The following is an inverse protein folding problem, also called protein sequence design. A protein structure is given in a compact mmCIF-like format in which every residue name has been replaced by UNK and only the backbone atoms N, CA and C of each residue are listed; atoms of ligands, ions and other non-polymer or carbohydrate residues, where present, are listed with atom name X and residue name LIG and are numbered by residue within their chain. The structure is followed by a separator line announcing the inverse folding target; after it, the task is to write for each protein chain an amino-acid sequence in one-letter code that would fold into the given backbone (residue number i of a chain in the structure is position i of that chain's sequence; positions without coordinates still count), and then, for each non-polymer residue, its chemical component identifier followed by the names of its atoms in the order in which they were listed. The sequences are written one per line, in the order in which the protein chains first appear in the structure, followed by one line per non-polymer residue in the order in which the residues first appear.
data_IF_656359403593
#
_entry.id   IF_656359403593
#
_cell.length_a   1.000
_cell.length_b   1.000
_cell.length_c   1.000
_cell.angle_alpha   90.00
_cell.angle_beta   90.00
_cell.angle_gamma   90.00
#
_symmetry.space_group_name_H-M   'P 1'
#
loop_
_entity.id
_entity.type
_entity.pdbx_description
1 polymer ?
#
# COMPACT_ATOMS: atom_id res chain seq x y z
N UNK A 1 -16.53 -15.67 -21.90
CA UNK A 1 -16.63 -14.33 -21.31
C UNK A 1 -15.10 -13.91 -21.42
N UNK A 2 -14.77 -12.60 -21.95
CA UNK A 2 -13.58 -12.37 -21.14
C UNK A 2 -13.21 -11.84 -20.02
N UNK A 3 -13.14 -12.15 -19.20
CA UNK A 3 -12.69 -11.59 -17.38
C UNK A 3 -12.53 -10.08 -17.47
N UNK A 4 -13.04 -8.84 -17.05
CA UNK A 4 -12.82 -7.66 -16.99
C UNK A 4 -11.24 -7.20 -16.65
N UNK A 5 -10.86 -6.63 -17.05
CA UNK A 5 -9.44 -6.46 -16.80
C UNK A 5 -9.00 -5.77 -15.73
N UNK A 6 -7.72 -6.44 -14.80
CA UNK A 6 -7.48 -6.65 -14.10
C UNK A 6 -6.28 -5.03 -13.52
N UNK A 7 -6.84 -4.14 -12.67
CA UNK A 7 -5.91 -2.90 -12.39
C UNK A 7 -5.12 -2.80 -10.96
N UNK A 8 -3.97 -3.12 -11.12
CA UNK A 8 -3.61 -3.18 -10.00
C UNK A 8 -2.87 -1.81 -9.53
N UNK A 9 -3.35 -1.44 -8.43
CA UNK A 9 -2.18 -0.12 -7.72
C UNK A 9 -0.62 -0.71 -8.38
N UNK A 10 0.20 -0.10 -8.56
CA UNK A 10 1.72 0.11 -8.52
C UNK A 10 2.20 1.67 -8.57
N UNK A 11 3.40 2.00 -7.74
CA UNK A 11 3.94 3.37 -7.67
C UNK A 11 5.33 3.50 -8.81
N UNK A 12 5.18 2.27 -9.51
CA UNK A 12 6.42 1.93 -10.16
C UNK A 12 5.99 2.56 -12.01
N UNK A 13 6.87 2.72 -12.52
CA UNK A 13 6.76 2.75 -14.23
C UNK A 13 6.23 1.91 -15.14
N UNK A 14 5.86 0.57 -14.35
CA UNK A 14 5.48 -0.04 -15.62
C UNK A 14 4.52 -0.80 -14.87
N UNK A 15 3.82 -1.03 -15.86
CA UNK A 15 2.29 -1.90 -15.22
C UNK A 15 2.79 -3.61 -14.58
N UNK A 16 2.67 -3.79 -13.27
CA UNK A 16 2.86 -5.26 -13.17
C UNK A 16 2.04 -6.10 -14.64
N UNK A 17 2.76 -7.54 -14.90
CA UNK A 17 2.42 -8.63 -15.61
C UNK A 17 1.31 -9.48 -15.09
N UNK A 18 0.29 -9.49 -15.90
CA UNK A 18 -0.69 -10.17 -15.50
C UNK A 18 -0.52 -11.58 -14.88
N UNK A 19 0.13 -11.92 -14.53
CA UNK A 19 1.10 -13.46 -13.52
C UNK A 19 1.40 -12.79 -12.22
N UNK A 20 1.93 -11.51 -11.62
CA UNK A 20 1.57 -11.12 -10.49
C UNK A 20 0.41 -11.03 -10.15
N UNK A 21 -0.72 -10.64 -10.77
CA UNK A 21 -2.11 -10.87 -10.31
C UNK A 21 -2.75 -12.38 -10.03
N UNK A 22 -2.22 -13.17 -11.41
CA UNK A 22 -2.34 -14.85 -10.72
C UNK A 22 -2.54 -15.32 -9.07
N UNK A 23 -0.80 -14.42 -8.84
CA UNK A 23 -0.46 -14.95 -7.75
C UNK A 23 -1.75 -15.16 -6.33
N UNK A 24 -2.78 -13.91 -6.58
CA UNK A 24 -4.01 -13.76 -5.16
C UNK A 24 -4.70 -14.36 -6.22
N UNK A 25 -5.14 -15.23 -7.07
CA UNK A 25 -5.59 -16.20 -7.13
C UNK A 25 -5.36 -17.66 -6.52
N UNK A 26 -4.15 -17.39 -5.94
CA UNK A 26 -3.97 -18.59 -5.27
C UNK A 26 -3.82 -18.80 -3.45
N UNK A 27 -4.81 -17.64 -3.11
CA UNK A 27 -4.65 -17.24 -1.56
C UNK A 27 -5.79 -18.26 -1.37
N UNK A 28 -5.63 -19.28 -0.61
CA UNK A 28 -6.60 -20.42 -0.20
C UNK A 28 -7.66 -19.61 0.70
N UNK A 29 -7.86 -18.08 1.08
CA UNK A 29 -8.96 -17.90 2.11
C UNK A 29 -8.79 -16.45 2.10
N UNK A 30 -9.24 -16.22 0.69
CA UNK A 30 -9.69 -14.84 0.61
C UNK A 30 -10.94 -14.59 1.51
N UNK A 31 -11.25 -13.24 2.01
CA UNK A 31 -12.33 -12.72 2.80
C UNK A 31 -12.85 -11.06 2.14
N UNK A 32 -14.27 -11.95 2.16
CA UNK A 32 -14.96 -10.68 2.11
C UNK A 32 -14.66 -9.99 3.06
N UNK A 33 -14.51 -8.39 3.11
CA UNK A 33 -14.07 -7.90 4.21
C UNK A 33 -15.49 -6.81 4.22
N UNK A 34 -15.60 -6.42 3.09
CA UNK A 34 -16.54 -5.62 3.29
C UNK A 34 -17.95 -6.01 1.66
N UNK A 35 -19.06 -6.14 2.02
CA UNK A 35 -20.23 -5.83 0.62
C UNK A 35 -21.27 -4.82 1.40
N UNK A 36 -21.35 -4.21 -0.03
CA UNK A 36 -22.41 -3.06 -0.01
C UNK A 36 -23.62 -3.44 -0.19
N UNK A 37 -23.75 -5.09 -0.41
CA UNK A 37 -25.48 -5.59 -0.70
C UNK A 37 -25.54 -5.72 0.85
N UNK A 38 -24.81 -6.08 0.99
CA UNK A 38 -25.79 -7.23 2.93
C UNK A 38 -25.41 -6.14 3.74
N UNK A 39 -26.60 -6.73 4.82
CA UNK A 39 -26.68 -5.77 5.79
C UNK A 39 -25.99 -5.82 7.06
N UNK A 40 -25.37 -7.40 6.81
CA UNK A 40 -24.44 -7.41 7.72
C UNK A 40 -22.71 -7.23 7.12
N UNK A 41 -22.55 -7.06 5.79
CA UNK A 41 -21.57 -5.93 5.55
C UNK A 41 -21.24 -4.26 5.88
N UNK A 42 -22.48 -4.11 6.92
CA UNK A 42 -22.49 -2.37 7.80
C UNK A 42 -21.56 -3.17 8.78
N UNK A 43 -21.31 -4.07 9.40
CA UNK A 43 -20.71 -4.47 10.63
C UNK A 43 -19.12 -5.27 10.24
N UNK A 44 -18.12 -4.81 11.41
CA UNK A 44 -16.57 -4.58 11.41
C UNK A 44 -15.78 -3.40 11.43
N UNK A 45 -14.41 -3.45 10.85
CA UNK A 45 -13.80 -2.87 11.29
C UNK A 45 -13.84 -1.75 9.39
N UNK A 46 -14.19 -2.92 8.49
CA UNK A 46 -13.99 -2.46 7.28
C UNK A 46 -15.27 -1.86 6.63
N UNK A 47 -16.46 -2.10 7.52
CA UNK A 47 -17.60 -1.75 6.95
C UNK A 47 -17.59 -0.03 7.48
N UNK A 48 -16.74 0.32 8.98
CA UNK A 48 -16.62 1.24 9.43
C UNK A 48 -15.68 2.52 8.75
N UNK A 49 -14.15 1.78 8.19
CA UNK A 49 -13.85 2.58 6.87
C UNK A 49 -14.59 2.67 5.72
N UNK A 50 -15.26 1.89 5.45
CA UNK A 50 -15.92 2.12 4.04
C UNK A 50 -17.17 3.18 4.44
N UNK A 51 -18.07 3.09 5.18
CA UNK A 51 -18.67 4.39 5.75
C UNK A 51 -18.15 5.33 6.43
N UNK A 52 -16.98 5.84 6.70
CA UNK A 52 -16.67 6.50 6.99
C UNK A 52 -15.95 7.67 5.65
N UNK A 53 -15.18 6.97 4.37
CA UNK A 53 -14.52 7.13 3.31
C UNK A 53 -16.18 8.08 2.68
N UNK A 54 -17.42 6.74 2.65
CA UNK A 54 -18.43 8.14 1.99
C UNK A 54 -19.07 8.75 2.65
N UNK A 55 -18.55 9.41 4.29
CA UNK A 55 -19.60 10.65 4.82
C UNK A 55 -18.11 11.50 4.45
N UNK A 56 -16.73 11.09 4.08
CA UNK A 56 -16.12 12.31 4.03
C UNK A 56 -16.05 12.61 2.80
N UNK A 57 -16.39 11.62 1.72
CA UNK A 57 -16.63 11.87 0.26
C UNK A 57 -18.00 12.95 0.08
N UNK A 58 -18.62 12.50 0.49
CA UNK A 58 -20.51 13.24 1.28
C UNK A 58 -19.85 14.44 1.47
N UNK A 59 -19.06 14.84 2.70
CA UNK A 59 -18.05 16.32 3.35
C UNK A 59 -17.85 16.99 2.17
N UNK A 60 -16.42 16.05 1.52
CA UNK A 60 -16.10 16.85 0.53
C UNK A 60 -16.73 17.85 -0.82
N UNK A 61 -18.03 17.26 -1.08
CA UNK A 61 -19.33 17.43 -2.11
C UNK A 61 -19.34 18.82 -1.41
N UNK A 62 -19.97 18.95 -0.10
CA UNK A 62 -20.41 19.97 0.49
C UNK A 62 -19.45 20.82 1.16
N UNK A 63 -18.33 20.73 1.34
CA UNK A 63 -17.05 21.77 2.01
C UNK A 63 -16.04 21.29 1.37
N UNK A 64 -15.45 21.64 0.50
CA UNK A 64 -14.49 21.22 0.21
C UNK A 64 -13.11 21.49 0.26
N UNK A 65 -13.84 22.88 0.87
CA UNK A 65 -12.56 24.24 1.62
C UNK A 65 -12.40 23.62 2.93
N UNK A 66 -12.94 22.84 3.57
CA UNK A 66 -12.37 22.14 4.55
C UNK A 66 -11.32 21.20 4.92
N UNK A 67 -11.34 20.73 3.66
CA UNK A 67 -10.46 19.31 3.66
C UNK A 67 -9.46 20.01 2.94
N UNK A 68 -8.81 20.85 1.98
CA UNK A 68 -7.63 22.03 1.84
C UNK A 68 -8.26 22.67 0.90
N UNK A 69 -7.53 24.03 0.74
CA UNK A 69 -7.85 24.83 -0.45
C UNK A 69 -7.14 23.92 -1.64
N UNK A 70 -7.52 24.37 -2.95
CA UNK A 70 -7.10 23.70 -4.09
C UNK A 70 -7.57 24.31 -5.42
N UNK A 71 -6.56 25.50 -6.05
CA UNK A 71 -6.62 25.77 -7.09
C UNK A 71 -6.86 25.19 -8.28
N UNK A 72 -7.28 25.63 -9.88
CA UNK A 72 -7.08 25.13 -11.03
C UNK A 72 -5.22 24.63 -11.33
N UNK A 73 -4.51 25.25 -10.54
CA UNK A 73 -3.04 25.54 -10.83
C UNK A 73 -2.55 24.27 -10.14
N UNK A 74 -2.90 23.86 -8.79
CA UNK A 74 -2.65 22.82 -8.20
C UNK A 74 -3.23 21.48 -8.49
N UNK A 75 -4.94 21.54 -9.44
CA UNK A 75 -5.26 20.48 -10.48
C UNK A 75 -4.32 19.92 -11.64
N UNK A 76 -3.81 21.07 -12.41
CA UNK A 76 -3.00 20.79 -13.53
C UNK A 76 -1.69 20.41 -12.85
N UNK A 77 -1.16 20.73 -12.02
CA UNK A 77 0.40 20.54 -11.77
C UNK A 77 -0.27 19.21 -11.06
N UNK A 78 -0.67 18.43 -10.00
CA UNK A 78 -0.88 17.70 -9.68
C UNK A 78 -1.34 16.56 -10.98
N UNK A 79 -2.10 16.89 -11.83
CA UNK A 79 -2.11 15.64 -12.61
C UNK A 79 -1.15 16.25 -13.63
N UNK A 80 -0.04 16.93 -13.66
CA UNK A 80 1.15 16.96 -14.66
C UNK A 80 1.93 16.23 -14.41
N UNK A 81 2.12 15.81 -13.00
CA UNK A 81 3.54 15.44 -12.29
C UNK A 81 2.80 14.06 -12.26
N UNK A 82 1.80 13.67 -12.19
CA UNK A 82 1.39 11.95 -12.20
C UNK A 82 1.33 11.25 -13.41
N UNK A 83 0.88 12.42 -14.63
CA UNK A 83 1.51 12.31 -15.98
C UNK A 83 2.84 11.74 -16.42
N UNK A 84 3.56 12.53 -15.73
CA UNK A 84 5.12 12.35 -15.85
C UNK A 84 6.01 11.19 -15.49
N UNK A 85 5.09 10.66 -13.93
CA UNK A 85 5.85 9.98 -13.63
C UNK A 85 5.23 8.05 -14.63
N UNK A 86 4.19 8.45 -14.60
CA UNK A 86 3.82 7.35 -15.42
C UNK A 86 3.81 7.50 -17.30
N UNK A 87 3.70 8.17 -17.50
CA UNK A 87 4.05 8.19 -19.04
C UNK A 87 5.39 7.93 -19.87
N UNK A 88 5.48 7.69 -21.06
CA UNK A 88 6.95 7.93 -21.23
C UNK A 88 7.50 8.81 -21.64
N UNK A 89 8.82 9.05 -21.24
CA UNK A 89 9.82 10.29 -21.99
C UNK A 89 9.31 11.02 -23.28
N UNK A 90 8.88 10.41 -23.76
CA UNK A 90 8.79 10.80 -25.29
C UNK A 90 7.58 11.67 -25.53
N UNK A 91 7.58 12.79 -25.78
CA UNK A 91 6.63 13.81 -25.80
C UNK A 91 5.51 13.40 -26.98
N UNK A 92 5.59 12.44 -27.42
CA UNK A 92 4.14 11.79 -28.43
C UNK A 92 3.09 10.61 -27.59
N UNK A 93 4.02 10.11 -26.67
CA UNK A 93 3.26 9.38 -25.52
C UNK A 93 2.64 10.07 -24.30
N UNK A 94 3.39 11.61 -24.15
CA UNK A 94 2.07 11.98 -23.15
C UNK A 94 1.18 12.44 -24.28
N UNK A 95 1.43 13.34 -25.44
CA UNK A 95 0.24 13.72 -26.11
C UNK A 95 -0.92 12.69 -26.02
N UNK A 96 -0.64 11.52 -26.64
CA UNK A 96 -1.88 10.39 -26.37
C UNK A 96 -2.38 10.09 -25.39
N UNK A 97 -1.47 10.51 -24.19
CA UNK A 97 -2.40 10.26 -22.97
C UNK A 97 -3.79 11.48 -23.01
N UNK A 98 -3.10 12.84 -23.36
CA UNK A 98 -3.59 13.96 -23.38
C UNK A 98 -5.25 14.10 -24.10
N UNK A 99 -4.67 13.44 -25.23
CA UNK A 99 -6.04 13.40 -26.35
C UNK A 99 -7.17 12.56 -26.03
N UNK A 100 -6.72 11.33 -24.75
CA UNK A 100 -7.48 10.23 -24.34
C UNK A 100 -8.18 11.03 -23.00
N UNK A 101 -7.67 11.49 -22.35
CA UNK A 101 -8.11 12.05 -20.79
C UNK A 101 -8.58 13.90 -21.11
N UNK A 102 -8.61 14.12 -22.66
CA UNK A 102 -9.52 15.31 -22.51
C UNK A 102 -8.90 16.10 -24.03
N UNK A 103 -8.93 17.51 -24.08
CA UNK A 103 -8.82 18.45 -25.21
C UNK A 103 -8.34 19.16 -25.61
N UNK A 104 -7.63 19.66 -27.12
CA UNK A 104 -6.65 20.60 -27.02
C UNK A 104 -7.62 21.81 -27.33
N UNK A 105 -7.47 23.11 -26.22
CA UNK A 105 -7.89 24.10 -26.60
C UNK A 105 -6.81 25.14 -27.43
N UNK A 106 -6.76 25.02 -28.90
CA UNK A 106 -6.31 26.09 -29.59
C UNK A 106 -6.83 26.95 -30.54
N UNK A 107 -6.31 28.09 -30.47
CA UNK A 107 -6.91 29.61 -31.15
C UNK A 107 -7.26 28.95 -32.69
N UNK A 108 -8.77 29.23 -33.25
CA UNK A 108 -9.14 29.10 -34.34
C UNK A 108 -7.86 29.43 -35.96
N UNK A 109 -7.24 30.42 -35.60
CA UNK A 109 -5.70 30.61 -36.24
C UNK A 109 -4.82 30.12 -36.54
N UNK A 110 -4.18 29.05 -35.21
CA UNK A 110 -2.92 28.19 -34.93
C UNK A 110 -2.59 27.53 -36.28
N UNK A 111 -1.53 27.84 -36.50
CA UNK A 111 -1.38 26.77 -37.82
C UNK A 111 -0.78 25.39 -37.23
N UNK A 112 -0.39 24.44 -38.15
CA UNK A 112 -0.08 23.03 -37.26
C UNK A 112 1.37 23.28 -36.72
N UNK A 113 1.89 23.96 -36.70
CA UNK A 113 3.57 24.56 -36.46
C UNK A 113 3.68 25.00 -35.51
N UNK A 114 2.94 25.90 -34.71
CA UNK A 114 2.32 27.04 -34.01
C UNK A 114 1.86 25.74 -32.85
N UNK A 115 1.15 24.85 -33.15
CA UNK A 115 0.49 23.72 -32.37
C UNK A 115 1.40 22.64 -31.47
N UNK A 116 2.34 22.42 -32.80
CA UNK A 116 3.14 21.92 -32.04
C UNK A 116 4.16 22.28 -31.04
N UNK A 117 4.73 23.17 -31.73
CA UNK A 117 5.61 24.32 -30.50
C UNK A 117 4.87 24.14 -29.07
N UNK A 118 3.38 24.94 -29.23
CA UNK A 118 3.02 25.07 -28.02
C UNK A 118 2.69 23.81 -27.24
N UNK A 119 2.76 22.40 -27.45
CA UNK A 119 2.53 21.43 -26.96
C UNK A 119 3.98 20.84 -26.73
N UNK A 120 5.37 20.92 -27.50
CA UNK A 120 6.49 20.95 -26.89
C UNK A 120 7.08 21.79 -25.93
N UNK A 121 6.43 22.96 -25.51
CA UNK A 121 7.01 24.06 -24.85
C UNK A 121 6.04 23.20 -23.22
N UNK A 122 5.32 22.46 -23.51
CA UNK A 122 5.04 21.96 -22.21
C UNK A 122 5.75 20.60 -21.81
N UNK A 123 6.55 20.42 -22.33
CA UNK A 123 7.33 18.87 -21.97
C UNK A 123 8.68 19.63 -22.48
N UNK A 124 9.40 20.77 -22.64
CA UNK A 124 10.60 21.27 -22.98
C UNK A 124 11.47 21.10 -21.77
N UNK A 125 13.11 20.35 -21.94
CA UNK A 125 13.76 20.10 -20.74
C UNK A 125 13.88 21.39 -20.51
N UNK A 126 14.41 20.70 -18.65
CA UNK A 126 15.38 21.89 -18.13
C UNK A 126 16.13 22.89 -18.36
N UNK A 127 16.06 24.29 -18.54
CA UNK A 127 17.60 24.94 -19.27
C UNK A 127 18.49 25.36 -17.70
N UNK A 128 19.42 25.33 -17.44
CA UNK A 128 20.43 25.97 -16.79
C UNK A 128 20.14 26.43 -15.86
N UNK A 129 19.57 27.57 -16.77
CA UNK A 129 19.06 28.86 -15.95
C UNK A 129 17.24 29.37 -15.51
N UNK A 130 17.08 28.01 -15.41
CA UNK A 130 15.18 27.60 -14.64
C UNK A 130 15.62 26.92 -12.96
N UNK A 131 15.00 27.81 -12.13
CA UNK A 131 14.97 26.89 -10.82
C UNK A 131 14.31 25.70 -10.94
N UNK A 132 14.43 24.52 -10.25
CA UNK A 132 14.01 23.27 -11.04
C UNK A 132 12.83 23.15 -9.80
N UNK A 133 12.68 23.87 -8.69
CA UNK A 133 11.23 23.78 -8.36
C UNK A 133 10.06 24.60 -8.59
N UNK A 134 10.38 25.26 -9.82
CA UNK A 134 9.22 25.95 -10.53
C UNK A 134 8.81 25.43 -12.09
N UNK A 135 9.88 24.20 -12.68
CA UNK A 135 9.85 24.02 -14.23
C UNK A 135 8.63 23.23 -14.06
N UNK A 136 7.84 22.08 -13.25
CA UNK A 136 6.77 21.88 -13.54
C UNK A 136 5.66 22.29 -13.31
N UNK A 137 6.10 23.45 -12.29
CA UNK A 137 5.02 24.64 -12.23
C UNK A 137 4.90 25.40 -13.59
N UNK A 138 5.78 25.59 -14.10
CA UNK A 138 6.03 26.61 -15.51
C UNK A 138 5.05 25.67 -16.06
N UNK A 139 5.34 24.48 -16.56
CA UNK A 139 5.01 23.61 -17.18
C UNK A 139 3.74 23.22 -17.49
N UNK A 140 3.12 22.95 -16.06
CA UNK A 140 1.79 22.95 -15.96
C UNK A 140 1.04 24.33 -16.01
N UNK A 141 1.32 25.24 -16.30
CA UNK A 141 0.71 26.87 -16.23
C UNK A 141 0.67 26.49 -17.90
N UNK A 142 1.64 26.04 -18.50
CA UNK A 142 0.90 25.88 -20.07
C UNK A 142 0.26 24.84 -20.65
N UNK A 143 0.34 23.64 -20.00
CA UNK A 143 -0.54 22.83 -20.75
C UNK A 143 -1.94 23.41 -19.97
N UNK A 144 -2.21 23.73 -18.74
CA UNK A 144 -3.69 24.89 -18.81
C UNK A 144 -3.97 25.38 -19.30
N UNK A 145 -3.59 26.44 -20.48
CA UNK A 145 -3.80 27.31 -21.44
C UNK A 145 -4.09 26.87 -22.58
N UNK A 146 -3.17 25.29 -23.41
CA UNK A 146 -3.76 24.79 -24.31
C UNK A 146 -4.69 23.54 -24.39
N UNK A 147 -4.26 22.84 -22.54
CA UNK A 147 -5.40 21.39 -22.80
C UNK A 147 -6.23 21.64 -21.72
N UNK A 148 -7.84 20.43 -21.55
CA UNK A 148 -8.13 20.80 -20.26
C UNK A 148 -9.02 19.40 -20.26
N UNK A 149 -9.21 18.86 -19.26
CA UNK A 149 -9.85 17.33 -18.83
C UNK A 149 -10.73 17.18 -19.84
N UNK A 150 -11.28 16.04 -20.33
CA UNK A 150 -12.96 15.70 -20.80
C UNK A 150 -13.91 16.30 -19.80
N UNK A 151 -14.95 17.60 -20.22
CA UNK A 151 -15.99 18.24 -19.31
C UNK A 151 -16.72 16.82 -18.90
N UNK A 152 -16.65 17.34 -17.32
CA UNK A 152 -17.30 16.55 -16.68
C UNK A 152 -17.03 14.73 -16.03
N UNK A 153 -16.04 14.28 -17.02
CA UNK A 153 -15.37 13.22 -16.04
C UNK A 153 -14.68 13.51 -14.94
N UNK A 154 -14.56 12.39 -14.18
CA UNK A 154 -13.67 12.32 -13.03
C UNK A 154 -12.50 12.95 -13.08
N UNK A 155 -12.15 13.29 -13.68
CA UNK A 155 -10.49 13.69 -14.05
C UNK A 155 -10.78 15.18 -13.92
N UNK A 156 -11.21 16.08 -14.80
CA UNK A 156 -12.39 17.24 -14.99
C UNK A 156 -12.67 17.58 -13.37
N UNK A 157 -13.23 16.85 -12.61
CA UNK A 157 -13.64 17.44 -11.69
C UNK A 157 -12.20 17.32 -10.19
N UNK A 158 -11.78 15.98 -10.34
CA UNK A 158 -10.44 15.98 -9.65
C UNK A 158 -9.40 17.58 -10.04
N UNK A 159 -9.44 18.16 -11.33
CA UNK A 159 -8.58 19.19 -11.64
C UNK A 159 -8.54 20.03 -11.17
N UNK A 160 -10.43 20.73 -11.20
CA UNK A 160 -11.08 21.77 -11.42
C UNK A 160 -12.03 21.72 -10.45
N UNK A 161 -12.71 20.72 -9.99
CA UNK A 161 -13.83 21.08 -8.89
C UNK A 161 -14.42 19.64 -7.81
N UNK A 162 -12.74 19.39 -7.44
CA UNK A 162 -13.19 18.57 -6.16
C UNK A 162 -14.59 18.22 -4.91
N UNK A 163 -15.34 19.38 -5.16
CA UNK A 163 -16.88 18.74 -4.38
C UNK A 163 -17.56 17.87 -5.57
N UNK A 164 -17.42 18.21 -6.81
CA UNK A 164 -18.08 17.13 -7.66
C UNK A 164 -16.78 15.59 -8.06
N UNK A 165 -15.95 15.79 -7.56
CA UNK A 165 -15.66 14.17 -7.53
C UNK A 165 -16.11 13.67 -6.51
N UNK A 166 -16.18 14.41 -5.15
CA UNK A 166 -16.35 13.99 -4.00
C UNK A 166 -17.99 13.63 -3.90
N UNK A 167 -18.81 14.29 -4.82
CA UNK A 167 -20.11 13.89 -5.45
C UNK A 167 -20.02 12.51 -5.78
N UNK A 168 -19.33 12.09 -7.19
CA UNK A 168 -19.56 10.69 -8.01
C UNK A 168 -19.01 9.79 -7.36
N UNK A 169 -17.95 10.02 -6.02
CA UNK A 169 -17.50 8.67 -5.16
C UNK A 169 -18.13 8.35 -4.51
N UNK A 170 -18.96 9.36 -3.68
CA UNK A 170 -19.72 9.40 -2.39
C UNK A 170 -21.70 8.81 -2.99
N UNK A 171 -21.55 8.53 -4.14
CA UNK A 171 -22.67 8.48 -5.32
C UNK A 171 -22.64 7.17 -5.46
N UNK A 172 -21.31 6.50 -5.83
CA UNK A 172 -20.61 4.98 -6.10
C UNK A 172 -20.61 4.23 -4.50
N UNK A 173 -19.98 5.36 -3.89
CA UNK A 173 -20.31 4.36 -2.36
C UNK A 173 -21.30 4.30 -1.48
N UNK A 174 -22.79 4.74 -2.22
CA UNK A 174 -24.33 5.24 -1.70
C UNK A 174 -24.60 3.51 -1.49
N UNK A 175 -25.19 2.55 -0.69
CA UNK A 175 -25.72 1.86 -0.29
C UNK A 175 -27.11 1.12 -0.95
N UNK A 176 -27.48 1.81 -1.63
CA UNK A 176 -28.49 1.99 -2.77
C UNK A 176 -28.45 2.35 -4.05
N UNK A 177 -26.55 2.19 -4.29
CA UNK A 177 -26.44 1.50 -5.78
C UNK A 177 -26.70 0.49 -6.35
N UNK A 178 -26.79 0.36 -8.05
CA UNK A 178 -27.43 -0.63 -8.55
C UNK A 178 -26.03 -1.87 -8.98
N UNK A 179 -24.97 -1.02 -8.76
CA UNK A 179 -23.71 -1.49 -9.29
C UNK A 179 -22.82 -2.16 -7.72
N UNK A 180 -22.59 -2.73 -6.74
CA UNK A 180 -22.42 -3.29 -5.70
C UNK A 180 -21.15 -3.19 -5.30
N UNK A 181 -20.02 -2.42 -4.38
CA UNK A 181 -19.12 -2.69 -4.54
C UNK A 181 -18.41 -3.70 -3.41
N UNK A 182 -17.62 -4.66 -3.52
CA UNK A 182 -16.97 -5.34 -2.45
C UNK A 182 -15.62 -4.72 -2.66
N UNK A 183 -15.79 -5.04 -1.05
CA UNK A 183 -13.86 -5.63 -1.07
C UNK A 183 -13.58 -6.45 -0.64
N UNK A 184 -12.31 -7.12 -1.23
CA UNK A 184 -11.97 -8.61 -0.87
C UNK A 184 -10.50 -8.94 -0.04
N UNK A 185 -10.16 -9.15 0.87
CA UNK A 185 -8.81 -9.62 1.54
C UNK A 185 -8.04 -10.49 1.14
N UNK A 186 -7.21 -10.33 0.95
CA UNK A 186 -5.76 -11.27 0.32
C UNK A 186 -4.97 -11.43 1.75
N UNK A 187 -5.49 -12.68 2.94
CA UNK A 187 -4.38 -12.13 4.29
C UNK A 187 -3.27 -13.28 4.00
N UNK A 188 -2.95 -14.51 2.99
CA UNK A 188 -1.92 -14.86 2.06
C UNK A 188 -1.33 -15.97 3.40
N UNK A 189 -2.01 -16.53 4.62
CA UNK A 189 -1.61 -16.61 5.70
C UNK A 189 -0.89 -18.34 5.29
N UNK A 190 -1.42 -18.97 4.62
CA UNK A 190 -0.61 -20.40 4.16
C UNK A 190 -0.32 -20.41 2.82
N UNK A 191 0.17 -19.39 2.08
CA UNK A 191 0.81 -19.32 1.21
C UNK A 191 2.99 -18.67 1.53
N UNK A 192 4.04 -19.54 0.91
CA UNK A 192 4.61 -19.65 0.82
C UNK A 192 5.34 -18.01 0.09
N UNK A 193 6.08 -17.50 1.03
CA UNK A 193 7.33 -16.28 1.01
C UNK A 193 7.69 -15.86 -0.60
N UNK A 194 8.16 -17.45 -0.85
CA UNK A 194 8.66 -17.87 -2.41
C UNK A 194 7.59 -17.46 -3.48
N UNK A 195 6.15 -18.28 -3.18
CA UNK A 195 5.39 -17.67 -4.03
C UNK A 195 4.85 -16.24 -4.33
N UNK A 196 4.99 -15.35 -3.32
CA UNK A 196 4.41 -14.27 -2.81
C UNK A 196 5.34 -13.21 -3.60
N UNK A 197 6.55 -13.54 -3.61
CA UNK A 197 7.95 -12.46 -4.07
C UNK A 197 7.73 -11.93 -5.06
N UNK A 198 6.77 -12.67 -6.47
CA UNK A 198 6.38 -11.85 -7.63
C UNK A 198 5.68 -10.27 -7.29
N UNK A 199 4.96 -10.40 -6.38
CA UNK A 199 3.91 -9.48 -5.99
C UNK A 199 4.93 -8.61 -5.03
N UNK A 200 5.81 -8.77 -4.46
CA UNK A 200 6.43 -8.23 -3.68
C UNK A 200 7.14 -7.13 -4.73
N UNK A 201 8.07 -7.84 -5.47
CA UNK A 201 8.54 -7.06 -6.82
C UNK A 201 8.06 -6.38 -7.36
N UNK A 202 7.13 -6.63 -8.04
CA UNK A 202 5.61 -5.72 -8.73
C UNK A 202 4.96 -5.02 -7.38
N UNK A 203 5.54 -4.59 -6.87
CA UNK A 203 4.84 -3.51 -5.73
C UNK A 203 3.12 -3.66 -5.33
N UNK A 204 2.56 -4.79 -5.57
CA UNK A 204 0.90 -4.58 -6.19
C UNK A 204 0.79 -4.92 -4.74
N UNK A 205 -0.10 -3.65 -3.91
CA UNK A 205 -1.19 -4.13 -2.23
C UNK A 205 -2.61 -4.24 -2.82
N UNK A 206 -2.60 -3.99 -4.19
CA UNK A 206 -4.55 -3.73 -4.00
C UNK A 206 -4.78 -3.60 -5.37
N UNK A 207 -5.97 -4.21 -6.49
CA UNK A 207 -6.29 -3.72 -7.53
C UNK A 207 -7.77 -3.55 -7.75
N UNK A 208 -8.38 -3.48 -8.22
CA UNK A 208 -9.49 -3.12 -8.93
C UNK A 208 -10.34 -4.42 -9.67
N UNK A 209 -11.38 -5.20 -9.62
CA UNK A 209 -11.46 -6.58 -10.91
C UNK A 209 -12.83 -6.24 -10.80
N UNK A 210 -13.39 -5.73 -11.71
CA UNK A 210 -14.94 -5.53 -12.03
C UNK A 210 -15.64 -4.80 -10.79
N UNK A 211 -16.78 -5.25 -9.74
CA UNK A 211 -17.05 -4.00 -8.82
C UNK A 211 -16.41 -4.96 -7.72
N UNK A 212 -15.27 -5.41 -7.60
CA UNK A 212 -14.71 -5.79 -6.63
C UNK A 212 -12.99 -4.83 -6.48
N UNK A 213 -12.89 -4.58 -5.31
CA UNK A 213 -11.37 -4.28 -4.72
C UNK A 213 -10.72 -5.11 -3.92
N UNK A 214 -9.71 -5.46 -4.59
CA UNK A 214 -8.71 -6.94 -3.52
C UNK A 214 -7.56 -5.89 -3.13
N UNK A 215 -7.46 -6.25 -2.01
CA UNK A 215 -5.89 -5.91 -1.10
C UNK A 215 -5.33 -6.73 0.08
N UNK A 216 -4.22 -6.40 -0.12
CA UNK A 216 -3.47 -7.31 1.16
C UNK A 216 -3.41 -6.59 2.49
N UNK A 217 -4.30 -6.99 3.61
CA UNK A 217 -5.12 -6.41 4.56
C UNK A 217 -4.00 -6.26 5.71
N UNK A 218 -2.88 -6.63 5.36
CA UNK A 218 -1.40 -6.72 6.18
C UNK A 218 -0.90 -5.06 6.21
N UNK A 219 -1.27 -4.56 4.77
CA UNK A 219 -0.54 -3.00 4.71
C UNK A 219 -1.18 -1.91 5.25
N UNK A 220 -2.30 -2.23 5.92
CA UNK A 220 -3.53 -1.30 6.93
C UNK A 220 -2.60 -0.38 7.64
N UNK A 221 -2.23 -1.69 8.46
CA UNK A 221 -0.65 -1.06 9.94
C UNK A 221 0.45 -0.59 9.65
N UNK A 222 0.76 -0.46 8.40
CA UNK A 222 2.08 0.56 7.69
C UNK A 222 1.24 1.65 7.65
N UNK A 223 0.55 1.86 6.73
CA UNK A 223 -0.06 3.31 6.29
C UNK A 223 -0.68 4.21 8.06
N UNK A 224 -1.61 2.97 8.85
CA UNK A 224 -1.49 3.65 9.88
C UNK A 224 -0.22 4.44 10.54
N UNK A 225 0.60 3.56 10.62
CA UNK A 225 1.92 4.23 10.92
C UNK A 225 2.30 5.38 10.59
N UNK A 226 2.49 5.29 9.36
CA UNK A 226 2.91 6.46 8.24
C UNK A 226 2.28 7.77 9.18
N UNK A 227 0.85 7.51 8.62
CA UNK A 227 -0.33 8.47 9.05
C UNK A 227 0.28 9.40 10.21
N UNK A 228 0.41 8.38 11.57
CA UNK A 228 0.38 9.08 12.41
C UNK A 228 2.35 9.75 12.93
N UNK A 229 3.13 9.26 11.57
CA UNK A 229 4.73 9.96 11.96
C UNK A 229 4.58 10.80 11.32
N UNK A 230 3.62 11.20 10.15
CA UNK A 230 3.79 12.54 9.04
C UNK A 230 2.42 13.52 8.77
N UNK A 231 1.90 13.10 10.45
CA UNK A 231 0.62 13.92 10.44
C UNK A 231 0.94 15.46 10.05
N UNK A 232 2.18 16.13 9.59
CA UNK A 232 2.65 17.26 9.16
C UNK A 232 2.77 17.34 8.10
N UNK A 233 2.92 16.27 7.42
CA UNK A 233 3.76 16.15 5.91
C UNK A 233 2.13 16.77 5.02
N UNK A 234 1.72 17.49 3.88
CA UNK A 234 0.83 18.03 3.28
C UNK A 234 -0.25 17.84 3.09
N UNK A 235 -1.12 17.52 2.71
CA UNK A 235 -2.41 16.57 2.24
C UNK A 235 -3.79 17.40 2.91
N UNK A 236 -4.62 16.31 2.47
CA UNK A 236 -6.20 16.06 3.57
C UNK A 236 -5.75 15.31 4.83
N UNK A 237 -5.72 16.30 5.66
CA UNK A 237 -5.71 15.58 7.05
C UNK A 237 -7.28 14.57 7.29
N UNK A 238 -8.11 14.86 6.80
CA UNK A 238 -9.17 14.21 7.18
C UNK A 238 -9.03 13.16 6.88
N UNK A 239 -8.76 12.47 5.38
CA UNK A 239 -8.62 11.09 4.62
C UNK A 239 -6.81 10.23 5.45
N UNK A 240 -7.02 9.31 5.65
CA UNK A 240 -5.71 8.62 5.98
C UNK A 240 -5.48 7.91 4.76
N UNK A 241 -4.06 7.44 4.97
CA UNK A 241 -3.02 6.61 3.80
C UNK A 241 -4.00 4.73 2.79
N UNK A 242 -4.78 4.40 4.05
CA UNK A 242 -5.47 3.35 4.26
C UNK A 242 -6.35 3.83 3.25
N UNK A 243 -7.41 4.53 3.45
CA UNK A 243 -8.58 5.25 2.87
C UNK A 243 -8.36 5.59 1.16
N UNK A 244 -7.09 6.66 1.05
CA UNK A 244 -6.51 7.02 0.06
C UNK A 244 -6.08 6.14 -0.91
N UNK A 245 -5.72 5.02 -0.64
CA UNK A 245 -5.47 3.24 -1.23
C UNK A 245 -6.83 3.20 -1.82
N UNK A 246 -8.00 3.05 -1.24
CA UNK A 246 -9.23 2.26 -1.22
C UNK A 246 -9.68 3.25 -2.00
N UNK A 247 -9.85 4.66 -2.09
CA UNK A 247 -10.22 5.98 -2.76
C UNK A 247 -10.02 5.64 -4.67
N UNK A 248 -8.42 5.59 -4.24
CA UNK A 248 -7.74 4.96 -5.78
C UNK A 248 -8.45 3.85 -6.51
N UNK A 249 -8.33 3.22 -6.09
CA UNK A 249 -9.44 1.84 -6.79
C UNK A 249 -10.39 2.20 -6.94
N UNK A 250 -11.01 3.18 -5.61
CA UNK A 250 -12.73 3.70 -6.52
C UNK A 250 -12.53 4.62 -7.74
N UNK A 251 -11.30 5.49 -7.58
CA UNK A 251 -11.30 6.07 -8.53
C UNK A 251 -10.96 5.49 -10.15
N UNK A 252 -9.70 4.29 -10.27
CA UNK A 252 -9.80 3.37 -11.26
C UNK A 252 -11.23 3.21 -11.57
N UNK A 253 -12.23 2.37 -10.75
CA UNK A 253 -13.55 1.69 -10.99
C UNK A 253 -14.30 2.61 -11.55
N UNK A 254 -14.54 4.31 -10.96
CA UNK A 254 -15.47 5.28 -11.65
C UNK A 254 -15.07 5.64 -13.04
N UNK A 255 -13.77 5.56 -13.33
CA UNK A 255 -13.12 6.06 -14.63
C UNK A 255 -13.22 4.92 -15.63
N UNK A 256 -13.52 3.25 -15.20
CA UNK A 256 -13.75 2.75 -16.24
C UNK A 256 -15.45 2.68 -16.65
N UNK A 257 -16.19 2.65 -15.32
CA UNK A 257 -17.43 3.06 -15.44
C UNK A 257 -18.11 4.14 -16.54
N UNK A 258 -17.10 5.18 -16.64
CA UNK A 258 -17.14 6.37 -17.17
C UNK A 258 -16.57 6.21 -18.66
N UNK A 259 -15.63 5.51 -18.53
CA UNK A 259 -15.29 5.03 -20.74
C UNK A 259 -14.57 3.94 -20.26
N UNK A 260 -15.90 2.62 -20.13
CA UNK A 260 -15.11 1.41 -20.86
C UNK A 260 -13.72 0.94 -21.14
N UNK A 261 -13.63 2.02 -22.58
CA UNK A 261 -12.45 1.84 -23.76
C UNK A 261 -11.27 2.59 -23.10
N UNK A 262 -11.33 2.95 -21.84
CA UNK A 262 -10.16 3.64 -21.33
C UNK A 262 -8.84 2.48 -21.00
N UNK A 263 -8.28 2.53 -21.28
CA UNK A 263 -7.06 1.90 -21.22
C UNK A 263 -6.76 1.66 -19.53
N UNK A 264 -5.86 1.17 -18.80
CA UNK A 264 -5.45 0.34 -17.38
C UNK A 264 -4.48 1.69 -17.20
N UNK A 265 -3.54 1.95 -17.71
CA UNK A 265 -2.50 3.43 -17.54
C UNK A 265 -3.47 4.29 -17.40
N UNK A 266 -4.49 5.13 -18.03
CA UNK A 266 -4.96 6.23 -17.93
C UNK A 266 -5.95 6.18 -17.23
N UNK A 267 -6.54 5.02 -16.48
CA UNK A 267 -7.71 5.38 -15.32
C UNK A 267 -6.54 5.50 -14.15
N UNK A 268 -5.62 4.99 -14.44
CA UNK A 268 -4.19 5.09 -13.10
C UNK A 268 -3.73 5.91 -12.88
N UNK A 269 -3.22 6.94 -14.06
CA UNK A 269 -2.89 8.00 -13.99
C UNK A 269 -4.28 8.93 -13.40
N UNK A 270 -5.37 8.94 -13.52
CA UNK A 270 -6.73 9.82 -12.91
C UNK A 270 -6.78 9.24 -11.53
N UNK A 271 -6.86 8.25 -11.19
CA UNK A 271 -6.50 7.68 -9.86
C UNK A 271 -5.76 8.21 -9.13
N UNK A 272 -4.10 7.95 -9.79
CA UNK A 272 -2.77 8.52 -8.86
C UNK A 272 -3.08 10.24 -8.96
N UNK A 273 -3.83 10.71 -9.67
CA UNK A 273 -4.24 12.58 -9.64
C UNK A 273 -4.85 12.84 -8.46
N UNK A 274 -5.89 11.64 -8.22
CA UNK A 274 -6.69 11.82 -6.80
C UNK A 274 -5.82 11.30 -5.61
N UNK A 275 -5.07 10.58 -5.96
CA UNK A 275 -4.02 10.08 -4.59
C UNK A 275 -3.50 11.27 -4.23
N UNK A 276 -2.83 12.12 -4.97
CA UNK A 276 -1.44 13.19 -4.40
C UNK A 276 -2.86 14.28 -4.03
N UNK A 277 -3.98 13.97 -4.75
CA UNK A 277 -4.75 15.38 -4.35
C UNK A 277 -4.94 14.99 -2.36
N UNK A 278 -5.03 14.06 -2.41
CA UNK A 278 -5.33 13.96 -0.87
C UNK A 278 -4.44 13.28 -0.26
N UNK A 279 -2.93 12.72 -0.68
CA UNK A 279 -1.97 12.34 0.29
C UNK A 279 -0.36 12.84 -0.13
N UNK A 280 -0.41 13.52 -1.46
CA UNK A 280 0.29 13.74 -2.00
C UNK A 280 1.19 13.08 -2.63
N UNK A 281 2.82 12.73 -2.42
CA UNK A 281 3.58 10.84 -3.10
C UNK A 281 3.71 10.08 -1.86
N UNK A 282 2.77 10.58 -0.37
CA UNK A 282 3.12 9.71 0.26
C UNK A 282 2.47 8.14 -0.11
N UNK A 283 1.66 8.07 -0.77
CA UNK A 283 1.28 6.10 -0.17
C UNK A 283 2.22 5.57 -1.42
N UNK A 284 2.92 5.99 -2.16
CA UNK A 284 4.12 5.20 -2.62
C UNK A 284 4.91 4.87 -1.76
N UNK A 285 5.46 6.12 -0.93
CA UNK A 285 6.88 5.53 0.14
C UNK A 285 6.17 4.87 1.19
N UNK A 286 4.75 5.16 1.71
CA UNK A 286 4.17 3.87 2.73
C UNK A 286 3.94 2.86 2.39
N UNK A 287 3.87 2.57 1.26
CA UNK A 287 4.09 1.16 0.13
C UNK A 287 4.90 0.76 0.38
N UNK A 288 6.19 1.32 0.01
CA UNK A 288 7.67 0.57 -0.71
C UNK A 288 8.01 0.47 0.94
N UNK A 289 7.96 1.09 2.30
CA UNK A 289 7.80 0.58 3.31
C UNK A 289 7.44 -0.79 4.17
N UNK A 290 6.35 -0.90 3.26
CA UNK A 290 5.38 -2.73 3.38
C UNK A 290 6.40 -3.68 3.04
N UNK A 291 6.98 -3.63 2.04
CA UNK A 291 7.44 -4.59 1.05
C UNK A 291 8.98 -4.52 1.91
N UNK A 292 9.31 -3.94 2.64
CA UNK A 292 10.80 -3.90 3.29
C UNK A 292 10.51 -5.23 3.93
N UNK A 293 9.39 -5.60 4.52
CA UNK A 293 9.35 -6.71 5.58
C UNK A 293 8.70 -7.71 5.07
N UNK A 294 8.22 -7.70 3.60
CA UNK A 294 6.48 -8.26 3.26
C UNK A 294 7.59 -8.91 2.10
N UNK A 295 7.03 -9.92 1.20
CA UNK A 295 6.60 -11.13 1.58
C UNK A 295 6.62 -11.60 3.43
N UNK A 296 6.06 -12.02 4.56
CA UNK A 296 6.13 -13.16 6.05
C UNK A 296 6.22 -14.16 5.47
N UNK A 297 7.10 -15.13 5.78
CA UNK A 297 7.60 -16.65 5.69
C UNK A 297 5.38 -17.49 6.70
N UNK A 298 5.48 -18.42 5.63
CA UNK A 298 4.00 -18.79 6.04
C UNK A 298 4.58 -19.32 7.31
N UNK A 299 3.62 -19.90 8.21
CA UNK A 299 3.99 -20.90 9.23
C UNK A 299 4.67 -22.19 9.33
N UNK A 300 4.44 -22.96 7.93
CA UNK A 300 5.11 -23.55 7.55
C UNK A 300 6.78 -23.98 7.68
N UNK A 301 6.86 -22.38 6.90
CA UNK A 301 8.54 -21.73 6.65
C UNK A 301 8.63 -21.73 7.79
N UNK A 302 8.35 -21.10 8.81
CA UNK A 302 8.69 -20.52 9.97
C UNK A 302 9.27 -21.69 11.45
N UNK A 303 8.15 -22.68 11.20
CA UNK A 303 8.63 -24.30 11.47
C UNK A 303 9.46 -24.75 10.64
N UNK A 304 9.86 -24.87 9.80
CA UNK A 304 10.95 -25.58 8.74
C UNK A 304 12.54 -24.86 9.47
N UNK A 305 12.46 -23.30 8.96
CA UNK A 305 13.23 -23.01 9.58
C UNK A 305 14.00 -23.23 10.89
N UNK A 306 12.78 -23.25 12.02
CA UNK A 306 13.00 -23.29 13.55
C UNK A 306 13.91 -24.71 13.61
N UNK A 307 13.37 -25.74 12.91
CA UNK A 307 13.52 -27.04 13.12
C UNK A 307 15.50 -26.98 12.51
N UNK A 308 15.16 -26.33 11.28
CA UNK A 308 16.85 -26.17 10.89
C UNK A 308 17.58 -25.41 11.79
N UNK A 309 17.29 -24.35 12.85
CA UNK A 309 18.06 -23.63 13.82
C UNK A 309 18.46 -24.99 14.58
N UNK A 310 17.30 -26.09 15.32
CA UNK A 310 17.50 -26.36 16.29
C UNK A 310 18.94 -28.07 15.93
N UNK A 311 18.38 -28.23 14.48
CA UNK A 311 18.88 -29.40 14.15
C UNK A 311 20.57 -28.64 14.10
N UNK A 312 21.08 -27.62 13.87
CA UNK A 312 22.64 -26.93 13.52
C UNK A 312 22.86 -26.88 14.82
N UNK A 313 22.02 -26.38 16.15
CA UNK A 313 22.34 -26.14 17.12
C UNK A 313 22.76 -27.55 17.91
N UNK A 314 21.65 -28.66 17.60
CA UNK A 314 21.96 -30.02 18.37
C UNK A 314 23.48 -30.45 17.89
N UNK A 315 23.72 -30.32 16.06
CA UNK A 315 25.10 -30.45 15.85
C UNK A 315 26.24 -29.97 16.21
N UNK A 316 25.99 -29.35 16.53
CA UNK A 316 27.11 -27.88 16.98
C UNK A 316 27.50 -28.47 18.84
N UNK A 317 25.95 -28.65 19.61
CA UNK A 317 26.35 -29.15 20.87
C UNK A 317 27.13 -30.27 20.87
N UNK A 318 26.71 -31.22 19.36
CA UNK A 318 27.26 -33.01 19.90
C UNK A 318 28.60 -32.58 19.01
N UNK A 319 29.09 -32.07 18.41
CA UNK A 319 30.34 -31.53 18.21
C UNK A 319 31.34 -31.08 19.35
N UNK A 320 31.01 -30.10 20.22
CA UNK A 320 31.79 -30.05 21.21
C UNK A 320 31.38 -30.62 22.54
N UNK A 321 30.29 -31.21 22.79
CA UNK A 321 30.77 -33.11 23.40
C UNK A 321 31.61 -33.89 22.83
N UNK A 322 31.75 -34.26 21.46
CA UNK A 322 32.73 -34.85 20.65
C UNK A 322 34.37 -34.36 21.01
N UNK A 323 34.85 -33.01 21.23
CA UNK A 323 36.24 -32.62 21.45
C UNK A 323 36.30 -32.73 23.12
N UNK A 324 35.67 -32.71 23.74
CA UNK A 324 35.76 -33.45 25.50
C UNK A 324 36.62 -34.70 25.40
N UNK A 325 37.59 -34.89 24.81
CA UNK A 325 38.06 -36.55 25.09
C UNK A 325 38.98 -36.49 26.47
N UNK A 326 37.64 -37.73 26.81
CA UNK A 326 38.32 -37.54 28.63
C UNK A 326 39.70 -37.79 28.69
N UNK A 327 40.75 -37.47 29.31
CA UNK A 327 41.94 -37.93 29.61
C UNK A 327 41.93 -39.24 30.06
N UNK A 328 42.56 -40.12 29.38
CA UNK A 328 42.95 -41.43 29.34
C UNK A 328 43.73 -41.84 30.51
N UNK A 329 43.98 -41.72 31.58
CA UNK A 329 44.60 -42.38 32.56
C UNK A 329 44.32 -42.60 34.09
N UNK A 330 43.93 -43.52 33.61
CA UNK A 330 43.81 -45.16 34.59
C UNK A 330 44.46 -45.89 34.91
N UNK A 331 46.09 -44.92 35.45
CA UNK A 331 46.70 -45.76 35.92
C UNK A 331 46.40 -46.49 37.14
N UNK A 332 45.91 -47.78 37.17
CA UNK A 332 46.47 -49.00 38.37
C UNK A 332 48.08 -48.59 38.68
N UNK A 333 48.53 -48.24 40.32
CA UNK A 333 49.34 -48.77 41.15
C UNK A 333 49.52 -47.82 42.04
N UNK A 334 49.21 -48.37 43.24
CA UNK A 334 49.92 -48.52 44.68
C UNK A 334 49.34 -47.69 46.13
N UNK A 335 48.66 -49.00 46.66
CA UNK A 335 48.99 -48.35 47.69
C UNK A 335 48.92 -47.61 48.92
N UNK A 336 48.25 -46.99 49.49
CA UNK A 336 48.50 -46.57 51.01
C UNK A 336 47.32 -46.23 51.85
N UNK A 337 46.16 -47.44 52.40
CA UNK A 337 45.44 -47.06 53.51
C UNK A 337 45.99 -47.22 54.85
N UNK A 338 46.20 -46.16 55.74
CA UNK A 338 45.97 -46.17 57.28
C UNK A 338 44.87 -45.99 57.33
N UNK A 339 44.04 -47.39 57.76
CA UNK A 339 43.10 -47.31 58.64
C UNK A 339 42.90 -46.60 59.86
N UNK A 340 42.76 -45.81 60.04
CA UNK A 340 42.07 -44.98 61.30
C UNK A 340 41.01 -44.01 61.66
N UNK A 341 39.92 -44.94 63.00
CA UNK A 341 38.68 -44.75 63.25
C UNK A 341 38.34 -43.19 63.54
N UNK A 342 37.02 -43.02 62.44
CA UNK A 342 36.48 -42.32 63.46
C UNK A 342 34.71 -42.25 62.23
N UNK A 343 33.37 -42.92 62.90
CA UNK A 343 32.66 -42.72 62.03
C UNK A 343 32.03 -41.29 62.23
N UNK A 344 32.11 -41.07 60.79
CA UNK A 344 30.86 -39.53 60.48
C UNK A 344 30.82 -39.71 58.82
N UNK A 345 29.51 -40.27 58.59
CA UNK A 345 28.96 -40.09 56.55
C UNK A 345 28.18 -38.40 56.70
N UNK A 346 28.90 -37.61 55.64
CA UNK A 346 28.74 -36.44 55.06
C UNK A 346 27.40 -36.39 54.39
N UNK A 347 26.40 -36.07 54.84
CA UNK A 347 25.15 -36.17 53.75
C UNK A 347 25.48 -35.09 53.16
N UNK A 348 25.49 -34.64 51.68
CA UNK A 348 25.58 -33.72 50.43
C UNK A 348 24.21 -33.45 50.39
N UNK A 349 23.98 -32.10 50.40
CA UNK A 349 22.54 -31.42 50.24
C UNK A 349 21.82 -31.22 49.14
N UNK A 350 21.13 -31.89 48.82
CA UNK A 350 20.55 -31.16 46.88
C UNK A 350 20.57 -29.76 47.55
N UNK A 351 20.43 -29.10 46.60
CA UNK A 351 20.58 -27.70 46.42
C UNK A 351 18.78 -27.77 45.07
N UNK A 352 17.98 -26.91 45.83
CA UNK A 352 16.51 -27.26 44.51
C UNK A 352 16.78 -25.70 44.24
N UNK A 353 16.79 -25.61 42.52
CA UNK A 353 16.68 -24.75 41.75
C UNK A 353 15.35 -24.42 41.95
N UNK A 354 15.59 -22.35 42.04
CA UNK A 354 14.04 -21.70 42.80
C UNK A 354 13.87 -21.30 41.00
N UNK A 355 12.39 -21.95 40.60
CA UNK A 355 11.44 -21.40 39.69
C UNK A 355 10.92 -20.00 39.89
N UNK A 356 11.60 -18.63 38.93
CA UNK A 356 11.16 -17.83 38.86
C UNK A 356 9.46 -17.65 38.14
N UNK A 357 8.66 -17.56 39.20
CA UNK A 357 7.54 -17.03 38.16
C UNK A 357 7.19 -15.66 37.68
N UNK A 358 7.17 -15.52 36.04
CA UNK A 358 6.83 -14.13 35.73
C UNK A 358 5.21 -13.74 36.43
N UNK A 359 5.33 -12.41 37.04
CA UNK A 359 3.58 -11.75 37.23
C UNK A 359 3.43 -11.05 35.74
N UNK A 360 2.46 -11.13 35.12
CA UNK A 360 1.88 -10.27 34.37
C UNK A 360 0.89 -9.59 35.35
N UNK A 361 0.59 -8.68 35.37
CA UNK A 361 -0.35 -7.58 36.24
C UNK A 361 -1.61 -6.54 35.11
N UNK A 362 -2.47 -7.60 35.07
CA UNK A 362 -3.94 -6.86 34.45
C UNK A 362 -4.08 -5.54 35.04
N UNK A 363 -4.28 -4.83 34.13
CA UNK A 363 -5.13 -3.48 34.36
C UNK A 363 -6.18 -3.12 33.78
N UNK A 364 -7.20 -3.92 33.92
CA UNK A 364 -8.69 -2.80 33.32
C UNK A 364 -9.25 -1.72 33.89
N UNK A 365 -9.07 -0.22 33.67
CA UNK A 365 -10.13 0.70 33.60
C UNK A 365 -11.14 0.39 35.12
N UNK A 366 -11.06 2.16 35.73
CA UNK A 366 -12.59 2.46 35.21
C UNK A 366 -12.60 4.21 35.99
N UNK A 367 -13.12 5.00 34.68
CA UNK A 367 -13.57 6.40 34.91
C UNK A 367 -14.51 6.68 36.50
N UNK A 368 -14.22 8.34 36.91
CA UNK A 368 -15.12 9.16 36.88
C UNK A 368 -14.35 10.25 37.19
N UNK A 369 -15.02 11.67 36.11
CA UNK A 369 -15.95 12.62 37.14
C UNK A 369 -15.50 13.41 37.59
N UNK A 370 -14.96 14.72 37.80
CA UNK A 370 -15.44 15.55 37.80
C UNK A 370 -15.50 17.15 36.74
#
# INVERSE_FOLDING_TARGET
MSHPPIRPWYAGRTFPADDVVAVFDEDPQPKILYDQRDAGGTEGAYADIMRGIYGKMDSLKRNQNDFRTWTDEDGYLTFYNAMLDFCGSETRDRVQVLQKLGDFKFRAGAGPDEKKKLISDCFAEATDQEDPRMIATSRSRRLSQIWAPTTDSILDYIVGRPAQAGRVLSDRLNPTNTEPLQLIGHPFKDVRSTTLQPVADARVIAFERGSEIHVIPGVSKTLTNWDADTASVGGVEQVNLFETLLLHELVELVSREENPELPPLLTHIVASTFERYLKADLLSVAVEDFFLDWPVLSEAEETERYEAQLKIELEEASAMFAEEDIPESFDEDDDHLPVDSDGKVPVKKKKKKKVVKKKIVKKVAKKKKE
#
